data_IF_932961433974
#
_entry.id   IF_932961433974
#
_cell.length_a   1.000
_cell.length_b   1.000
_cell.length_c   1.000
_cell.angle_alpha   90.00
_cell.angle_beta   90.00
_cell.angle_gamma   90.00
#
_symmetry.space_group_name_H-M   'P 1'
#
loop_
_entity.id
_entity.type
_entity.pdbx_description
1 polymer ?
#
# COMPACT_ATOMS: atom_id res chain seq x y z
N UNK A 1 19.75 -16.06 -19.65
CA UNK A 1 18.92 -17.22 -19.55
C UNK A 1 18.27 -17.36 -17.98
N UNK A 2 18.93 -17.87 -16.78
CA UNK A 2 18.37 -17.66 -15.98
C UNK A 2 18.24 -15.93 -15.49
N UNK A 3 18.63 -15.17 -15.55
CA UNK A 3 18.81 -14.00 -15.06
C UNK A 3 17.20 -13.11 -15.66
N UNK A 4 17.02 -13.46 -17.13
CA UNK A 4 15.36 -13.53 -17.60
C UNK A 4 14.65 -14.27 -16.34
N UNK A 5 14.55 -15.85 -16.50
CA UNK A 5 13.56 -16.07 -15.82
C UNK A 5 13.72 -15.54 -14.24
N UNK A 6 14.59 -15.26 -13.52
CA UNK A 6 14.83 -14.51 -12.01
C UNK A 6 14.13 -13.13 -12.37
N UNK A 7 14.38 -12.92 -13.34
CA UNK A 7 13.77 -10.98 -13.57
C UNK A 7 12.07 -11.36 -13.65
N UNK A 8 11.11 -12.37 -14.20
CA UNK A 8 10.11 -12.50 -14.60
C UNK A 8 9.56 -12.87 -13.38
N UNK A 9 9.84 -14.08 -12.81
CA UNK A 9 9.68 -14.37 -11.20
C UNK A 9 9.86 -13.35 -9.87
N UNK A 10 10.61 -12.13 -9.77
CA UNK A 10 10.71 -11.00 -9.79
C UNK A 10 9.93 -10.72 -9.87
N UNK A 11 9.27 -9.77 -11.21
CA UNK A 11 8.01 -9.16 -11.74
C UNK A 11 6.71 -9.45 -10.88
N UNK A 12 6.81 -11.05 -10.93
CA UNK A 12 5.45 -11.39 -10.28
C UNK A 12 5.47 -11.60 -9.08
N UNK A 13 6.49 -11.63 -8.02
CA UNK A 13 6.94 -11.29 -6.38
C UNK A 13 6.03 -10.22 -6.41
N UNK A 14 6.86 -9.03 -6.59
CA UNK A 14 6.51 -7.79 -6.31
C UNK A 14 5.05 -6.98 -6.62
N UNK A 15 4.67 -7.81 -8.14
CA UNK A 15 3.11 -7.21 -8.11
C UNK A 15 2.18 -7.69 -7.32
N UNK A 16 2.41 -9.15 -6.64
CA UNK A 16 1.81 -9.85 -5.81
C UNK A 16 1.58 -8.69 -4.91
N UNK A 17 2.73 -8.62 -3.99
CA UNK A 17 2.79 -7.62 -2.83
C UNK A 17 2.07 -5.99 -3.10
N UNK A 18 2.09 -5.81 -4.10
CA UNK A 18 1.42 -4.57 -4.18
C UNK A 18 0.02 -4.69 -4.20
N UNK A 19 -0.54 -6.17 -5.09
CA UNK A 19 -1.72 -6.11 -4.72
C UNK A 19 -2.54 -6.39 -3.44
N UNK A 20 -1.69 -7.38 -2.82
CA UNK A 20 -2.09 -7.92 -1.16
C UNK A 20 -1.77 -6.91 -0.72
N UNK A 21 -1.03 -6.14 -0.57
CA UNK A 21 -1.01 -4.92 0.13
C UNK A 21 -1.80 -3.53 0.11
N UNK A 22 -1.93 -3.31 -1.52
CA UNK A 22 -3.38 -2.85 -1.70
C UNK A 22 -4.46 -2.88 -1.09
N UNK A 23 -4.79 -4.22 -1.52
CA UNK A 23 -6.11 -4.58 -1.18
C UNK A 23 -6.74 -5.15 0.63
N UNK A 24 -5.19 -5.03 1.13
CA UNK A 24 -5.62 -4.82 2.38
C UNK A 24 -6.15 -3.86 2.94
N UNK A 25 -5.41 -2.50 2.39
CA UNK A 25 -5.80 -0.88 2.87
C UNK A 25 -7.19 -1.01 2.82
N UNK A 26 -7.82 -1.78 1.40
CA UNK A 26 -9.14 -1.45 1.63
C UNK A 26 -10.05 -2.36 2.66
N UNK A 27 -9.44 -3.10 2.80
CA UNK A 27 -10.37 -4.19 3.61
C UNK A 27 -10.12 -3.72 5.26
N UNK A 28 -9.13 -3.27 5.51
CA UNK A 28 -9.09 -2.85 6.63
C UNK A 28 -9.76 -1.53 6.81
N UNK A 29 -9.77 -0.33 5.99
CA UNK A 29 -10.42 0.91 6.19
C UNK A 29 -11.78 0.08 6.35
N UNK A 30 -12.14 -1.00 5.42
CA UNK A 30 -13.77 -1.21 5.44
C UNK A 30 -13.95 -1.62 7.05
N UNK A 31 -13.57 -2.88 7.66
CA UNK A 31 -13.47 -2.90 8.68
C UNK A 31 -13.56 -1.94 9.98
N UNK A 32 -12.53 -0.94 9.70
CA UNK A 32 -12.65 0.53 10.52
C UNK A 32 -14.03 1.35 10.36
N UNK A 33 -14.38 1.18 9.29
CA UNK A 33 -16.09 1.58 9.29
C UNK A 33 -17.19 0.59 10.07
N UNK A 34 -17.04 -0.51 10.67
CA UNK A 34 -17.50 -1.15 11.06
C UNK A 34 -17.00 -1.44 12.20
N UNK A 35 -16.31 -0.79 12.98
CA UNK A 35 -15.65 -1.33 13.74
C UNK A 35 -16.70 -0.64 15.12
N UNK A 36 -16.63 -1.31 16.57
CA UNK A 36 -17.05 -1.42 17.42
C UNK A 36 -17.10 0.01 18.41
N UNK A 37 -15.88 0.49 18.68
CA UNK A 37 -15.26 1.51 19.21
C UNK A 37 -14.11 2.35 19.15
N UNK A 38 -13.72 3.36 19.48
CA UNK A 38 -12.85 4.16 18.89
C UNK A 38 -11.37 3.63 18.89
N UNK A 39 -11.43 2.52 19.75
CA UNK A 39 -9.94 1.98 20.00
C UNK A 39 -9.90 1.24 18.62
N UNK A 40 -11.06 0.23 18.45
CA UNK A 40 -11.10 -0.63 17.57
C UNK A 40 -11.05 0.06 16.00
N UNK A 41 -11.39 0.92 15.73
CA UNK A 41 -11.33 1.64 14.51
C UNK A 41 -10.12 2.46 14.62
N UNK A 42 -9.49 2.98 15.43
CA UNK A 42 -7.52 3.32 15.32
C UNK A 42 -7.13 1.94 15.08
N UNK A 43 -7.17 0.92 15.64
CA UNK A 43 -6.38 -0.10 15.26
C UNK A 43 -6.64 -0.25 13.54
N UNK A 44 -7.45 -0.63 13.46
CA UNK A 44 -7.53 -0.69 11.74
C UNK A 44 -7.33 0.28 11.02
N UNK A 45 -7.19 1.40 11.23
CA UNK A 45 -6.94 2.50 10.46
C UNK A 45 -5.02 2.20 10.45
N UNK A 46 -4.37 2.17 11.64
CA UNK A 46 -3.19 1.90 11.64
C UNK A 46 -2.80 0.92 10.96
N UNK A 47 -3.53 -0.01 10.81
CA UNK A 47 -2.96 -1.60 9.54
C UNK A 47 -3.40 -1.06 8.27
N UNK A 48 -4.11 0.07 8.00
CA UNK A 48 -4.25 0.44 6.94
C UNK A 48 -3.38 1.21 6.71
N UNK A 49 -2.68 2.00 7.40
CA UNK A 49 -1.85 2.82 7.15
C UNK A 49 -0.51 1.90 6.90
N UNK A 50 0.03 1.00 7.34
CA UNK A 50 0.76 0.36 7.87
C UNK A 50 0.89 -0.34 6.36
N UNK A 51 0.00 -0.75 5.85
CA UNK A 51 -0.22 -1.77 4.57
C UNK A 51 0.35 -0.28 3.43
N UNK A 52 -0.54 0.56 3.24
CA UNK A 52 -0.22 1.53 2.71
C UNK A 52 1.22 2.34 2.68
N UNK A 53 1.95 1.76 3.65
CA UNK A 53 3.56 2.65 3.29
C UNK A 53 4.28 0.96 2.91
N UNK A 54 3.74 -0.12 3.20
CA UNK A 54 4.09 -1.28 2.53
C UNK A 54 3.74 -1.07 0.35
N UNK A 55 2.79 -0.88 0.02
CA UNK A 55 2.39 -0.80 -0.98
C UNK A 55 3.64 0.40 -1.72
N UNK A 56 3.51 1.45 -0.86
CA UNK A 56 4.54 2.32 -1.43
C UNK A 56 6.16 2.08 -1.73
N UNK A 57 6.83 1.01 -0.61
CA UNK A 57 7.95 0.64 -0.80
C UNK A 57 7.58 -0.66 -2.36
N UNK A 58 6.68 -1.36 -2.51
CA UNK A 58 6.94 -2.35 -3.23
C UNK A 58 6.91 -1.04 -4.39
N UNK A 59 5.93 -0.72 -4.63
CA UNK A 59 5.53 0.31 -6.04
C UNK A 59 7.38 0.93 -6.18
N UNK A 60 7.65 1.49 -5.24
CA UNK A 60 9.08 1.75 -5.30
C UNK A 60 9.97 0.91 -6.42
N UNK A 61 10.13 0.24 -5.54
CA UNK A 61 10.82 -1.21 -6.33
C UNK A 61 11.11 -1.45 -7.43
N UNK A 62 9.43 -2.12 -7.55
CA UNK A 62 9.01 -2.03 -9.24
C UNK A 62 9.32 -1.04 -10.40
N UNK A 63 9.48 0.12 -9.85
CA UNK A 63 10.16 1.56 -10.56
C UNK A 63 11.67 1.31 -10.76
N UNK A 64 12.04 1.18 -9.53
CA UNK A 64 13.46 1.30 -10.10
C UNK A 64 14.22 -0.08 -10.36
N UNK A 65 13.48 -1.26 -10.50
CA UNK A 65 13.61 -2.52 -10.97
C UNK A 65 13.24 -2.27 -12.93
N UNK A 66 12.44 -1.32 -12.96
CA UNK A 66 12.38 -0.89 -14.62
C UNK A 66 10.76 -1.64 -14.64
N UNK A 67 10.18 -2.01 -14.26
CA UNK A 67 9.50 -3.29 -14.02
C UNK A 67 7.93 -2.59 -14.76
N UNK A 68 8.08 -1.57 -14.42
CA UNK A 68 6.46 -0.16 -14.99
C UNK A 68 7.60 0.61 -15.54
N UNK A 69 7.06 1.31 -16.04
CA UNK A 69 7.26 2.83 -16.35
C UNK A 69 7.59 3.73 -15.46
N UNK A 70 8.84 4.68 -15.61
CA UNK A 70 8.75 5.58 -14.77
C UNK A 70 7.31 6.25 -14.23
N UNK A 71 6.86 6.80 -15.51
CA UNK A 71 5.63 7.79 -15.35
C UNK A 71 4.45 7.01 -14.95
N UNK A 72 3.85 5.34 -14.88
CA UNK A 72 2.97 4.70 -14.04
C UNK A 72 3.57 4.50 -13.10
N UNK A 73 4.91 3.98 -12.48
CA UNK A 73 5.56 4.09 -10.97
C UNK A 73 4.99 5.54 -10.43
N UNK A 74 5.09 6.84 -10.99
CA UNK A 74 4.82 8.06 -10.43
C UNK A 74 3.19 8.33 -10.38
N UNK A 75 2.77 8.15 -10.66
CA UNK A 75 1.26 8.36 -11.07
C UNK A 75 0.60 7.26 -9.39
N UNK A 76 1.17 5.90 -9.49
CA UNK A 76 1.10 5.20 -8.77
C UNK A 76 1.63 5.80 -7.21
N UNK A 77 2.74 5.98 -7.36
CA UNK A 77 2.99 6.46 -6.53
C UNK A 77 2.38 7.94 -5.33
N UNK A 78 1.87 8.70 -6.57
CA UNK A 78 1.15 10.10 -5.97
C UNK A 78 -0.12 9.70 -5.19
N UNK A 79 -0.84 8.19 -6.07
CA UNK A 79 -1.94 8.06 -5.09
C UNK A 79 -1.77 7.16 -3.96
N UNK A 80 -0.80 6.58 -3.85
CA UNK A 80 -0.27 5.87 -2.40
C UNK A 80 -0.20 6.97 -1.14
N UNK A 81 0.23 7.69 -2.09
CA UNK A 81 1.01 9.14 -0.82
C UNK A 81 -0.17 9.65 -0.48
N UNK A 82 -1.25 10.36 -1.57
CA UNK A 82 -2.08 10.38 -0.61
C UNK A 82 -3.27 9.70 0.02
N UNK A 83 -3.44 8.37 -0.34
CA UNK A 83 -3.91 7.57 0.93
C UNK A 83 -2.93 7.83 2.01
N UNK A 84 -1.82 7.99 2.23
CA UNK A 84 -0.91 7.55 3.20
C UNK A 84 -1.70 9.04 3.90
N UNK A 85 -1.26 10.03 3.95
CA UNK A 85 -1.82 11.46 3.60
C UNK A 85 -2.90 11.16 4.75
N UNK A 86 -3.97 10.89 3.75
CA UNK A 86 -5.45 10.99 4.51
C UNK A 86 -5.87 9.91 5.97
N UNK A 87 -5.21 8.77 5.36
CA UNK A 87 -5.20 7.58 6.64
C UNK A 87 -4.43 8.02 7.84
N UNK A 88 -3.62 8.96 7.64
CA UNK A 88 -2.54 9.70 9.33
C UNK A 88 -3.24 10.55 9.38
N UNK A 89 -4.33 11.40 8.76
CA UNK A 89 -4.96 12.69 9.15
C UNK A 89 -5.92 12.41 10.22
N UNK A 90 -6.84 10.88 9.28
CA UNK A 90 -7.82 10.49 9.91
C UNK A 90 -7.58 9.62 11.24
N UNK A 91 -6.55 9.06 11.16
CA UNK A 91 -6.27 8.74 12.63
C UNK A 91 -5.76 9.74 13.79
N UNK A 92 -5.26 10.47 13.15
CA UNK A 92 -4.92 11.74 14.38
C UNK A 92 -5.72 12.66 14.59
N UNK A 93 -7.52 12.78 13.85
CA UNK A 93 -8.19 13.54 14.18
C UNK A 93 -9.14 12.74 15.62
N UNK A 94 -9.44 10.95 15.26
CA UNK A 94 -9.93 10.35 15.61
C UNK A 94 -9.08 9.99 17.55
N UNK A 95 -7.51 10.30 17.15
CA UNK A 95 -7.06 10.54 18.67
C UNK A 95 -7.53 11.47 19.56
N UNK A 96 -7.83 12.62 18.67
CA UNK A 96 -7.81 13.91 19.73
C UNK A 96 -9.34 13.38 20.16
#
# INVERSE_FOLDING_TARGET
MCQHVEAEKMEIVLSRQVLRSGTSIGANVREATRAHSKADFIAKMQIALKEAGETEYWIELLQETEYITEKAGESLLADCRELLKMISAIIRTAKE
#
